data_IF_213560350094
#
_entry.id   IF_213560350094
#
_cell.length_a   1.000
_cell.length_b   1.000
_cell.length_c   1.000
_cell.angle_alpha   90.00
_cell.angle_beta   90.00
_cell.angle_gamma   90.00
#
_symmetry.space_group_name_H-M   'P 1'
#
loop_
_entity.id
_entity.type
_entity.pdbx_description
1 polymer ?
#
# COMPACT_ATOMS: atom_id res chain seq x y z
N UNK A 1 -21.02 17.47 -24.65
CA UNK A 1 -20.55 17.56 -23.19
C UNK A 1 -19.28 16.76 -22.68
N UNK A 2 -17.93 17.18 -22.59
CA UNK A 2 -16.78 16.19 -22.35
C UNK A 2 -17.10 16.39 -20.52
N UNK A 3 -17.26 15.16 -19.96
CA UNK A 3 -17.29 14.92 -18.31
C UNK A 3 -15.89 14.66 -18.28
N UNK A 4 -14.78 15.46 -17.93
CA UNK A 4 -13.60 15.34 -17.05
C UNK A 4 -13.70 14.71 -15.89
N UNK A 5 -13.66 13.51 -16.38
CA UNK A 5 -13.48 12.14 -14.89
C UNK A 5 -12.47 12.48 -14.45
N UNK A 6 -11.94 13.38 -13.04
CA UNK A 6 -10.66 13.19 -12.22
C UNK A 6 -10.00 11.73 -11.99
N UNK A 7 -9.56 11.38 -12.65
CA UNK A 7 -8.34 10.20 -12.26
C UNK A 7 -8.70 9.75 -11.33
N UNK A 8 -9.03 8.75 -10.88
CA UNK A 8 -9.89 7.47 -9.58
C UNK A 8 -8.51 7.43 -8.97
N UNK A 9 -8.04 7.80 -7.72
CA UNK A 9 -6.69 7.37 -7.17
C UNK A 9 -6.72 6.75 -6.11
N UNK A 10 -6.02 5.56 -5.92
CA UNK A 10 -6.08 4.90 -4.77
C UNK A 10 -5.80 5.46 -3.22
N UNK A 11 -7.11 4.31 -2.59
CA UNK A 11 -6.78 4.48 -1.12
C UNK A 11 -6.26 4.71 -0.38
N UNK A 12 -4.69 3.87 -0.63
CA UNK A 12 -3.41 3.17 -0.02
C UNK A 12 -2.68 3.33 -0.97
N UNK A 13 -1.47 2.84 -0.96
CA UNK A 13 -0.62 1.87 -1.78
C UNK A 13 -0.10 0.80 -0.61
N UNK A 14 0.02 -0.24 -1.01
CA UNK A 14 0.47 -1.83 -0.78
C UNK A 14 1.83 -1.45 -0.36
N UNK A 15 2.76 -1.59 0.72
CA UNK A 15 4.14 -1.83 0.61
C UNK A 15 4.44 -3.15 1.75
N UNK A 16 5.27 -4.18 1.21
CA UNK A 16 5.45 -5.08 1.66
C UNK A 16 7.54 -5.05 2.26
N UNK A 17 7.09 -5.50 4.07
CA UNK A 17 8.57 -6.18 4.24
C UNK A 17 8.64 -7.36 4.69
N UNK A 18 9.64 -8.10 4.33
CA UNK A 18 9.80 -9.45 4.95
C UNK A 18 10.72 -9.21 6.27
N UNK A 19 10.11 -10.32 7.08
CA UNK A 19 11.13 -10.55 8.51
C UNK A 19 12.34 -11.53 7.99
N UNK A 20 13.47 -10.31 8.36
CA UNK A 20 15.09 -10.98 8.66
C UNK A 20 15.31 -11.36 9.47
N UNK A 21 14.99 -11.45 10.25
CA UNK A 21 15.13 -12.31 11.90
C UNK A 21 14.88 -11.27 13.00
N UNK A 22 15.21 -11.89 14.24
CA UNK A 22 14.89 -11.00 15.52
C UNK A 22 15.52 -10.15 16.52
N UNK A 23 15.60 -9.05 16.68
CA UNK A 23 16.74 -8.67 17.88
C UNK A 23 16.38 -9.32 18.71
N UNK A 24 17.44 -8.69 20.23
CA UNK A 24 17.52 -9.17 21.37
C UNK A 24 16.80 -9.75 22.10
N UNK A 25 15.54 -8.56 21.87
CA UNK A 25 14.06 -8.57 22.69
C UNK A 25 12.65 -9.69 21.93
N UNK A 26 13.37 -10.55 20.71
CA UNK A 26 12.47 -11.15 20.27
C UNK A 26 11.74 -10.49 19.54
N UNK A 27 11.75 -9.42 18.74
CA UNK A 27 10.95 -8.96 18.00
C UNK A 27 11.31 -8.78 16.63
N UNK A 28 10.48 -8.61 16.12
CA UNK A 28 10.65 -9.11 14.30
C UNK A 28 11.67 -8.00 13.60
N UNK A 29 12.82 -8.00 13.19
CA UNK A 29 13.06 -7.43 11.92
C UNK A 29 12.93 -7.59 10.90
N UNK A 30 12.39 -5.76 10.25
CA UNK A 30 11.71 -5.81 8.81
C UNK A 30 12.83 -5.51 8.36
N UNK A 31 13.13 -6.06 6.17
CA UNK A 31 13.19 -5.24 5.62
C UNK A 31 12.89 -4.03 5.08
N UNK A 32 13.97 -3.16 4.16
CA UNK A 32 13.72 -1.94 3.38
C UNK A 32 12.13 -2.81 2.83
N UNK A 33 10.71 -1.94 3.12
CA UNK A 33 9.66 -1.81 2.06
C UNK A 33 9.66 -1.84 0.78
N UNK A 34 8.79 -2.56 0.19
CA UNK A 34 8.80 -2.47 -1.03
C UNK A 34 7.59 -2.17 -1.63
N UNK A 35 7.27 -1.49 -2.72
CA UNK A 35 5.59 -1.08 -3.11
C UNK A 35 5.06 -2.50 -3.80
N UNK A 36 4.21 -3.35 -3.70
CA UNK A 36 3.74 -4.62 -4.00
C UNK A 36 2.09 -4.14 -4.43
N UNK A 37 1.14 -2.65 -4.50
CA UNK A 37 0.46 -2.80 -4.89
C UNK A 37 -0.39 -1.47 -4.85
N UNK A 38 -1.55 -1.62 -4.55
CA UNK A 38 -2.57 -0.25 -4.24
C UNK A 38 -4.37 -1.43 -3.74
N UNK A 39 -4.53 -0.59 -2.57
CA UNK A 39 -6.05 -0.27 -2.18
C UNK A 39 -6.71 0.57 -2.96
N UNK A 40 -7.48 -0.10 -3.42
CA UNK A 40 -8.96 1.15 -4.00
C UNK A 40 -10.15 1.14 -3.73
N UNK A 41 -11.14 1.87 -3.91
CA UNK A 41 -12.36 2.30 -3.17
C UNK A 41 -13.47 1.05 -4.00
N UNK A 42 -14.47 0.35 -3.44
CA UNK A 42 -15.12 -0.26 -4.44
C UNK A 42 -15.96 0.34 -4.84
N UNK A 43 -16.54 0.06 -6.19
CA UNK A 43 -17.15 1.55 -7.41
C UNK A 43 -18.86 0.29 -6.80
N UNK A 44 -19.84 1.71 -7.34
CA UNK A 44 -21.23 1.13 -7.32
C UNK A 44 -21.95 1.44 -5.67
N UNK A 45 -21.26 2.35 -4.80
CA UNK A 45 -21.79 2.44 -3.35
C UNK A 45 -21.78 0.91 -2.59
N UNK A 46 -20.47 0.62 -3.16
CA UNK A 46 -20.31 -1.02 -1.85
C UNK A 46 -19.22 -0.48 -1.12
N UNK A 47 -19.54 -1.10 -0.01
CA UNK A 47 -19.01 -0.43 1.41
C UNK A 47 -17.32 -1.30 1.02
N UNK A 48 -16.38 -0.94 1.56
CA UNK A 48 -14.94 -1.46 1.78
C UNK A 48 -14.01 -1.29 0.78
N UNK A 49 -13.02 -2.14 0.72
CA UNK A 49 -12.04 -1.64 -0.22
C UNK A 49 -11.16 -2.72 -0.95
N UNK A 50 -10.41 -2.59 -2.16
CA UNK A 50 -9.81 -3.81 -3.12
C UNK A 50 -8.86 -3.84 -3.11
N UNK A 51 -7.70 -4.24 -2.52
CA UNK A 51 -6.28 -4.37 -2.37
C UNK A 51 -6.04 -5.27 -3.61
N UNK A 52 -5.54 -4.63 -4.50
CA UNK A 52 -4.93 -5.29 -5.33
C UNK A 52 -3.47 -5.12 -5.40
N UNK A 53 -2.68 -6.54 -5.60
CA UNK A 53 -1.52 -6.77 -5.93
C UNK A 53 -0.46 -6.69 -6.93
N UNK A 54 0.07 -6.02 -7.18
CA UNK A 54 0.88 -6.29 -8.74
C UNK A 54 2.08 -6.90 -8.70
N UNK A 55 3.20 -7.54 -7.77
CA UNK A 55 3.76 -7.94 -7.05
C UNK A 55 3.40 -8.72 -5.39
N UNK A 56 3.59 -9.97 -5.95
CA UNK A 56 3.46 -11.28 -4.84
C UNK A 56 4.54 -11.66 -4.44
N UNK A 57 5.20 -10.91 -3.41
CA UNK A 57 6.54 -11.68 -3.04
C UNK A 57 6.02 -13.33 -2.52
N UNK A 58 7.19 -14.08 -2.76
CA UNK A 58 7.25 -15.33 -2.60
C UNK A 58 7.01 -15.33 -0.34
N UNK A 59 7.42 -14.61 0.20
CA UNK A 59 7.98 -14.34 1.44
C UNK A 59 6.35 -14.17 2.18
N UNK A 60 5.59 -12.89 1.12
CA UNK A 60 3.89 -12.95 1.53
C UNK A 60 3.10 -14.38 1.86
N UNK A 61 3.20 -14.84 0.80
CA UNK A 61 2.93 -16.75 0.66
C UNK A 61 2.64 -17.27 1.88
N UNK A 62 4.22 -17.14 2.61
CA UNK A 62 4.89 -17.98 3.04
C UNK A 62 4.35 -17.12 5.05
N UNK A 63 3.73 -16.16 4.77
CA UNK A 63 3.26 -15.19 6.17
C UNK A 63 5.04 -14.69 6.77
N UNK A 64 6.00 -14.56 6.24
CA UNK A 64 7.40 -13.99 6.87
C UNK A 64 7.45 -12.26 6.77
N UNK A 65 6.31 -11.88 6.88
CA UNK A 65 6.57 -10.61 6.74
C UNK A 65 5.06 -9.54 7.20
N UNK A 66 5.52 -7.90 6.77
CA UNK A 66 4.17 -7.14 6.73
C UNK A 66 3.98 -6.70 5.55
N UNK A 67 2.56 -6.38 5.77
CA UNK A 67 1.69 -5.06 4.44
C UNK A 67 2.18 -3.92 5.85
N UNK A 68 2.24 -3.16 4.90
CA UNK A 68 1.77 -1.69 5.72
C UNK A 68 1.09 -0.88 4.74
N UNK A 69 0.24 -0.23 4.95
CA UNK A 69 -0.97 0.26 4.10
C UNK A 69 -0.74 1.95 4.11
N UNK A 70 0.21 2.65 3.36
CA UNK A 70 0.83 3.76 2.90
C UNK A 70 -0.20 4.59 2.63
N UNK A 71 -0.76 6.09 2.87
CA UNK A 71 -1.09 6.94 2.33
C UNK A 71 -0.53 7.28 0.74
N UNK A 72 -1.67 7.51 -0.72
CA UNK A 72 -1.46 8.12 -1.62
C UNK A 72 -0.47 9.64 -1.50
N UNK A 73 0.34 9.55 -2.14
CA UNK A 73 1.40 10.76 -2.27
C UNK A 73 0.34 11.98 -2.07
N UNK A 74 0.06 12.85 -1.34
CA UNK A 74 -0.39 13.99 -1.60
C UNK A 74 0.63 14.81 -2.51
N UNK A 75 -0.52 15.39 -3.60
CA UNK A 75 0.04 16.39 -4.48
C UNK A 75 0.92 17.44 -3.33
N UNK A 76 1.82 18.31 -3.56
CA UNK A 76 2.14 19.43 -2.41
C UNK A 76 1.49 19.98 -3.60
N UNK A 77 0.19 20.53 -2.91
CA UNK A 77 -0.58 21.78 -3.51
C UNK A 77 0.72 23.20 -3.33
N UNK A 78 1.03 23.84 -4.18
CA UNK A 78 2.11 24.29 -4.44
C UNK A 78 2.18 25.81 -3.23
N UNK A 79 2.19 25.24 -1.96
CA UNK A 79 2.23 26.31 -0.86
C UNK A 79 3.55 27.18 -0.59
N UNK A 80 3.89 28.33 -1.57
CA UNK A 80 4.74 29.16 -1.04
C UNK A 80 5.39 28.95 0.52
N UNK A 81 6.49 28.79 1.00
CA UNK A 81 7.34 29.30 1.93
C UNK A 81 7.59 30.56 2.02
#
# INVERSE_FOLDING_TARGET
MSKHTKPERPLYRVTFSRITGKDEHDQDILSRPKEIGAVWARKNGKTGALMILDLIPVELSQRQGVIFLVPPYEERDGGKQ
#
